data_IF_235890379980
#
_entry.id   IF_235890379980
#
_cell.length_a   1.000
_cell.length_b   1.000
_cell.length_c   1.000
_cell.angle_alpha   90.00
_cell.angle_beta   90.00
_cell.angle_gamma   90.00
#
_symmetry.space_group_name_H-M   'P 1'
#
loop_
_entity.id
_entity.type
_entity.pdbx_description
1 polymer ?
#
# COMPACT_ATOMS: atom_id res chain seq x y z
N UNK A 1 -34.06 -21.36 -11.42
CA UNK A 1 -33.39 -22.14 -11.86
C UNK A 1 -33.82 -23.40 -12.47
N UNK A 2 -33.71 -23.59 -13.55
CA UNK A 2 -34.59 -24.45 -14.63
C UNK A 2 -33.80 -25.82 -13.69
N UNK A 3 -35.20 -26.84 -13.60
CA UNK A 3 -35.39 -27.93 -12.96
C UNK A 3 -35.06 -28.59 -13.85
N UNK A 4 -34.49 -30.06 -13.96
CA UNK A 4 -34.20 -30.95 -15.21
C UNK A 4 -35.80 -31.55 -15.37
N UNK A 5 -36.12 -32.32 -15.96
CA UNK A 5 -37.18 -33.30 -16.25
C UNK A 5 -37.46 -34.44 -15.53
N UNK A 6 -35.43 -35.05 -15.02
CA UNK A 6 -35.29 -35.71 -14.33
C UNK A 6 -35.86 -35.17 -12.26
N UNK A 7 -35.52 -34.27 -12.28
CA UNK A 7 -36.16 -33.97 -10.95
C UNK A 7 -37.78 -33.84 -10.98
N UNK A 8 -38.30 -32.87 -12.05
CA UNK A 8 -39.38 -32.95 -12.04
C UNK A 8 -40.42 -34.40 -11.94
N UNK A 9 -39.81 -35.64 -12.55
CA UNK A 9 -40.40 -36.73 -12.34
C UNK A 9 -39.76 -37.37 -10.92
N UNK A 10 -39.20 -36.77 -10.05
CA UNK A 10 -39.07 -37.26 -9.03
C UNK A 10 -37.84 -38.03 -8.36
N UNK A 11 -36.81 -37.88 -9.10
CA UNK A 11 -35.93 -38.46 -9.36
C UNK A 11 -34.78 -38.35 -8.08
N UNK A 12 -34.44 -39.02 -6.50
CA UNK A 12 -34.07 -38.03 -5.95
C UNK A 12 -32.44 -37.87 -5.97
N UNK A 13 -32.07 -38.73 -6.74
CA UNK A 13 -30.41 -38.57 -6.92
C UNK A 13 -29.94 -37.33 -7.61
N UNK A 14 -31.23 -36.43 -8.69
CA UNK A 14 -31.16 -35.67 -9.28
C UNK A 14 -31.68 -34.52 -8.51
N UNK A 15 -32.43 -34.82 -7.80
CA UNK A 15 -32.91 -33.13 -6.92
C UNK A 15 -31.82 -33.04 -5.76
N UNK A 16 -31.02 -33.83 -5.39
CA UNK A 16 -29.54 -34.05 -4.61
C UNK A 16 -28.53 -33.15 -5.01
N UNK A 17 -28.62 -33.50 -6.44
CA UNK A 17 -27.44 -33.01 -7.49
C UNK A 17 -27.75 -31.43 -7.54
N UNK A 18 -29.17 -31.07 -7.61
CA UNK A 18 -29.39 -29.96 -7.82
C UNK A 18 -29.18 -29.18 -6.52
N UNK A 19 -29.77 -29.59 -5.61
CA UNK A 19 -29.82 -28.81 -4.71
C UNK A 19 -28.19 -28.34 -4.04
N UNK A 20 -27.36 -29.36 -4.79
CA UNK A 20 -25.45 -29.34 -3.87
C UNK A 20 -25.15 -28.03 -5.03
N UNK A 21 -25.60 -28.17 -6.63
CA UNK A 21 -25.40 -27.51 -6.89
C UNK A 21 -25.63 -25.94 -6.70
N UNK A 22 -27.19 -25.89 -6.18
CA UNK A 22 -27.40 -24.64 -5.52
C UNK A 22 -26.91 -24.01 -4.59
N UNK A 23 -26.56 -24.97 -3.79
CA UNK A 23 -25.71 -24.48 -2.46
C UNK A 23 -24.63 -24.09 -2.67
N UNK A 24 -23.25 -24.47 -3.55
CA UNK A 24 -22.44 -24.49 -4.34
C UNK A 24 -22.38 -22.69 -4.81
N UNK A 25 -23.51 -22.48 -5.64
CA UNK A 25 -23.30 -21.02 -6.33
C UNK A 25 -23.50 -20.28 -5.23
N UNK A 26 -24.54 -20.63 -4.16
CA UNK A 26 -24.74 -19.42 -2.66
C UNK A 26 -23.07 -19.05 -2.24
N UNK A 27 -22.86 -20.22 -1.89
CA UNK A 27 -21.57 -19.88 -1.46
C UNK A 27 -20.84 -19.16 -2.01
N UNK A 28 -20.28 -17.76 -1.89
CA UNK A 28 -19.03 -16.89 -2.10
C UNK A 28 -18.05 -16.56 -1.56
N UNK A 29 -16.95 -16.80 -1.45
CA UNK A 29 -15.49 -16.43 -0.69
C UNK A 29 -14.58 -15.51 -1.59
N UNK A 30 -14.63 -15.49 -2.52
CA UNK A 30 -13.75 -13.91 -3.25
C UNK A 30 -13.95 -13.94 -4.70
N UNK A 31 -13.73 -13.14 -5.00
CA UNK A 31 -13.36 -12.57 -6.81
C UNK A 31 -12.61 -11.35 -7.13
N UNK A 32 -12.00 -11.76 -8.18
CA UNK A 32 -11.66 -10.15 -8.41
C UNK A 32 -12.42 -8.88 -8.71
N UNK A 33 -11.98 -7.80 -8.25
CA UNK A 33 -12.93 -6.61 -8.69
C UNK A 33 -12.13 -5.10 -8.73
N UNK A 34 -12.84 -3.99 -9.51
CA UNK A 34 -12.67 -2.86 -9.71
C UNK A 34 -12.94 -2.37 -9.07
N UNK A 35 -12.30 -1.01 -8.37
CA UNK A 35 -12.52 0.04 -7.37
C UNK A 35 -13.37 0.92 -8.41
N UNK A 36 -14.43 1.36 -8.25
CA UNK A 36 -15.33 2.74 -9.21
C UNK A 36 -14.91 3.53 -8.49
N UNK A 37 -15.04 3.81 -6.85
CA UNK A 37 -14.61 4.77 -6.08
C UNK A 37 -14.00 4.30 -4.70
N UNK A 38 -13.37 5.32 -4.15
CA UNK A 38 -12.92 5.00 -2.43
C UNK A 38 -13.03 6.41 -1.72
N UNK A 39 -13.75 6.07 -0.53
CA UNK A 39 -13.95 6.98 0.60
C UNK A 39 -13.01 7.34 1.46
N UNK A 40 -11.87 7.98 1.49
CA UNK A 40 -10.82 7.97 2.61
C UNK A 40 -11.57 7.85 3.57
N UNK A 41 -12.27 9.14 4.03
CA UNK A 41 -12.86 9.42 5.16
C UNK A 41 -13.54 8.25 6.51
N UNK A 42 -14.35 7.44 5.55
CA UNK A 42 -14.63 5.98 5.97
C UNK A 42 -13.93 4.96 5.87
N UNK A 43 -13.04 4.94 4.75
CA UNK A 43 -11.47 4.01 4.60
C UNK A 43 -12.58 3.00 4.30
N UNK A 44 -13.94 3.06 2.57
CA UNK A 44 -14.47 2.09 2.07
C UNK A 44 -14.56 2.34 0.53
N UNK A 45 -14.87 1.80 -0.66
CA UNK A 45 -14.97 1.39 -1.56
C UNK A 45 -15.87 1.00 -2.29
N UNK A 46 -16.42 1.79 -3.42
CA UNK A 46 -17.23 0.98 -4.39
C UNK A 46 -16.44 -0.07 -5.23
N UNK A 47 -16.93 -0.88 -5.24
CA UNK A 47 -16.31 -2.40 -6.29
C UNK A 47 -17.43 -3.04 -7.34
N UNK A 48 -16.51 -3.12 -8.39
CA UNK A 48 -17.54 -3.67 -9.26
C UNK A 48 -16.59 -5.55 -9.33
N UNK A 49 -17.50 -6.35 -9.15
CA UNK A 49 -17.03 -8.02 -9.22
C UNK A 49 -16.45 -7.98 -10.77
N UNK A 50 -15.31 -8.61 -10.73
CA UNK A 50 -14.75 -8.33 -12.28
C UNK A 50 -15.33 -10.11 -12.98
N UNK A 51 -15.63 -10.71 -12.68
CA UNK A 51 -16.36 -11.53 -13.36
C UNK A 51 -17.72 -12.19 -12.70
N UNK A 52 -18.20 -11.98 -14.26
CA UNK A 52 -19.41 -12.01 -14.43
C UNK A 52 -20.08 -13.39 -13.66
N UNK A 53 -21.49 -13.48 -12.87
CA UNK A 53 -22.88 -14.24 -12.38
C UNK A 53 -22.81 -15.18 -13.88
N UNK A 54 -22.99 -16.42 -13.59
CA UNK A 54 -23.62 -17.48 -14.50
C UNK A 54 -24.62 -18.00 -14.20
N UNK A 55 -26.03 -17.74 -14.79
CA UNK A 55 -27.54 -18.53 -14.69
C UNK A 55 -27.83 -19.14 -15.74
N UNK A 56 -28.92 -19.80 -15.45
CA UNK A 56 -29.58 -20.36 -16.70
C UNK A 56 -31.11 -19.85 -16.72
N UNK A 57 -31.17 -19.53 -18.11
CA UNK A 57 -32.18 -19.05 -18.41
C UNK A 57 -33.59 -20.01 -18.15
N UNK A 58 -34.57 -19.46 -18.62
CA UNK A 58 -36.07 -20.43 -18.71
C UNK A 58 -36.26 -21.89 -19.22
N UNK A 59 -34.95 -21.50 -20.94
CA UNK A 59 -34.83 -22.54 -21.73
C UNK A 59 -33.77 -23.84 -21.36
N UNK A 60 -33.11 -23.47 -20.06
CA UNK A 60 -31.92 -23.53 -19.85
C UNK A 60 -30.40 -23.15 -20.46
N UNK A 61 -30.70 -22.22 -21.02
CA UNK A 61 -29.10 -21.94 -21.59
C UNK A 61 -28.31 -21.08 -20.76
N UNK A 62 -26.90 -21.10 -20.77
CA UNK A 62 -26.59 -20.20 -20.21
C UNK A 62 -26.18 -18.80 -20.62
N UNK A 63 -26.11 -18.19 -19.45
CA UNK A 63 -26.34 -16.67 -19.62
C UNK A 63 -25.69 -15.92 -17.98
N UNK A 64 -25.00 -14.72 -18.85
CA UNK A 64 -24.26 -14.13 -17.52
C UNK A 64 -24.29 -13.04 -17.65
N UNK A 65 -24.53 -12.20 -16.36
CA UNK A 65 -24.57 -10.78 -16.22
C UNK A 65 -23.54 -10.14 -14.99
N UNK A 66 -23.41 -9.42 -14.88
CA UNK A 66 -22.51 -8.63 -13.89
C UNK A 66 -23.32 -9.09 -12.67
N UNK A 67 -22.64 -8.99 -11.45
CA UNK A 67 -22.72 -8.22 -10.11
C UNK A 67 -23.14 -7.42 -9.92
N UNK A 68 -24.34 -7.04 -9.36
CA UNK A 68 -24.45 -5.60 -8.82
C UNK A 68 -23.09 -4.92 -8.03
N UNK A 69 -23.12 -3.68 -8.23
CA UNK A 69 -22.03 -2.58 -7.03
C UNK A 69 -22.08 -3.41 -5.79
N UNK A 70 -20.53 -3.46 -5.09
CA UNK A 70 -20.67 -3.40 -3.92
C UNK A 70 -20.27 -1.84 -3.06
N UNK A 71 -21.09 -1.37 -2.53
CA UNK A 71 -21.12 -0.64 -1.94
C UNK A 71 -20.70 -0.39 -0.65
N UNK A 72 -19.86 0.58 0.02
CA UNK A 72 -19.22 0.61 1.36
C UNK A 72 -18.20 -0.16 2.01
N UNK A 73 -17.48 -0.94 0.69
CA UNK A 73 -16.68 -2.28 1.24
C UNK A 73 -15.82 -1.37 1.80
N UNK A 74 -15.29 -2.03 3.18
CA UNK A 74 -14.23 -2.01 4.17
C UNK A 74 -13.12 -2.18 3.12
N UNK A 75 -11.76 -1.11 2.78
CA UNK A 75 -10.88 -1.16 2.74
C UNK A 75 -9.29 -1.61 3.59
N UNK A 76 -8.88 -2.62 3.30
CA UNK A 76 -8.00 -3.48 4.04
C UNK A 76 -6.53 -3.15 3.46
N UNK A 77 -6.64 -2.22 4.70
CA UNK A 77 -4.68 -2.37 4.65
C UNK A 77 -3.62 -2.63 5.77
N UNK A 78 -2.34 -3.55 4.78
CA UNK A 78 -1.60 -4.20 6.09
C UNK A 78 -1.38 -3.16 7.24
N UNK A 79 -2.07 -3.19 8.58
CA UNK A 79 -2.11 -2.45 9.92
C UNK A 79 -1.46 -3.09 10.88
N UNK A 80 -0.75 -2.81 11.91
CA UNK A 80 -0.25 -3.57 13.32
C UNK A 80 0.60 -2.91 14.59
N UNK A 81 0.25 -2.83 15.40
CA UNK A 81 0.99 -1.89 16.12
C UNK A 81 0.96 -0.33 16.72
N UNK A 82 -0.26 -0.03 15.94
CA UNK A 82 -1.03 1.21 15.51
C UNK A 82 0.23 1.90 14.32
N UNK A 83 0.60 1.03 13.35
CA UNK A 83 0.98 1.16 12.01
C UNK A 83 0.76 1.09 11.13
N UNK A 84 0.09 1.48 9.87
CA UNK A 84 -0.51 1.00 8.51
C UNK A 84 0.03 1.52 7.44
N UNK A 85 0.38 0.92 6.66
CA UNK A 85 0.59 1.48 5.10
C UNK A 85 -0.14 1.18 4.55
N UNK A 86 -0.50 2.44 4.11
CA UNK A 86 -1.61 3.31 3.34
C UNK A 86 -0.97 2.97 1.71
N UNK A 87 -2.18 3.21 0.63
CA UNK A 87 -1.66 3.50 -0.75
C UNK A 87 -3.09 4.28 -1.16
N UNK A 88 -3.16 5.29 -2.03
CA UNK A 88 -3.60 6.15 -2.91
C UNK A 88 -4.51 5.43 -3.71
N UNK A 89 -5.30 4.69 -2.99
CA UNK A 89 -6.79 4.11 -3.90
C UNK A 89 -7.42 4.33 -4.89
N UNK A 90 -7.23 4.30 -6.05
CA UNK A 90 -8.23 5.38 -7.14
C UNK A 90 -8.93 4.56 -7.87
N UNK A 91 -10.53 4.73 -8.99
CA UNK A 91 -11.16 4.29 -9.47
C UNK A 91 -10.37 3.65 -10.44
N UNK A 92 -10.85 2.53 -11.14
CA UNK A 92 -9.89 1.47 -11.55
C UNK A 92 -8.81 0.25 -11.10
N UNK A 93 -8.57 0.67 -10.14
CA UNK A 93 -7.48 -0.01 -8.94
C UNK A 93 -8.16 -1.56 -8.98
N UNK A 94 -7.44 -2.56 -9.48
CA UNK A 94 -7.90 -3.90 -9.46
C UNK A 94 -7.73 -4.07 -7.69
N UNK A 95 -8.64 -5.29 -7.27
CA UNK A 95 -8.65 -5.67 -5.78
C UNK A 95 -8.97 -7.13 -6.06
N UNK A 96 -9.05 -7.94 -4.87
CA UNK A 96 -9.77 -8.76 -4.37
C UNK A 96 -10.59 -8.86 -3.23
N UNK A 97 -11.71 -9.32 -3.84
CA UNK A 97 -12.83 -8.91 -2.82
C UNK A 97 -13.06 -10.06 -2.19
N UNK A 98 -13.23 -10.40 -1.20
CA UNK A 98 -13.55 -11.21 0.08
C UNK A 98 -14.69 -11.25 0.36
N UNK A 99 -15.30 -12.06 1.00
CA UNK A 99 -16.70 -12.42 1.50
C UNK A 99 -16.86 -12.88 3.21
N UNK A 100 -17.30 -12.28 3.98
CA UNK A 100 -17.30 -12.96 4.94
C UNK A 100 -18.16 -13.91 5.20
N UNK A 101 -17.76 -14.78 6.48
CA UNK A 101 -19.38 -15.68 6.68
C UNK A 101 -19.92 -15.57 6.89
N UNK A 102 -19.94 -14.37 7.97
CA UNK A 102 -21.27 -13.78 8.68
C UNK A 102 -21.30 -12.89 7.97
N UNK A 103 -22.81 -11.90 8.86
CA UNK A 103 -22.80 -10.48 8.57
C UNK A 103 -22.06 -9.70 9.57
N UNK A 104 -21.30 -8.52 8.76
CA UNK A 104 -19.96 -7.55 9.82
C UNK A 104 -20.47 -6.48 9.90
N UNK A 105 -22.33 -6.34 9.78
CA UNK A 105 -22.50 -4.74 9.91
C UNK A 105 -22.29 -3.81 11.60
N UNK A 106 -22.35 -5.24 12.52
CA UNK A 106 -22.31 -4.55 13.91
C UNK A 106 -21.15 -4.19 14.22
N UNK A 107 -19.99 -5.33 13.68
CA UNK A 107 -18.20 -4.93 13.53
C UNK A 107 -17.94 -3.95 13.08
N UNK A 108 -18.44 -4.07 11.94
CA UNK A 108 -18.09 -2.56 11.27
C UNK A 108 -18.43 -1.08 11.87
N UNK A 109 -19.39 -1.26 12.52
CA UNK A 109 -19.61 0.20 13.16
C UNK A 109 -19.09 0.52 14.69
N UNK A 110 -18.97 -0.89 15.34
CA UNK A 110 -18.62 -1.36 16.56
C UNK A 110 -17.78 -1.53 16.87
N UNK A 111 -16.43 -2.53 16.28
CA UNK A 111 -16.04 -3.31 16.40
C UNK A 111 -15.75 -4.55 17.34
N UNK A 112 -14.63 -4.90 17.81
CA UNK A 112 -14.99 -5.91 18.78
C UNK A 112 -15.40 -7.17 18.33
N UNK A 113 -15.79 -8.03 19.43
CA UNK A 113 -16.93 -9.07 19.30
C UNK A 113 -18.05 -8.76 19.52
N UNK A 114 -18.76 -8.79 18.23
CA UNK A 114 -20.36 -8.72 17.97
C UNK A 114 -21.13 -9.45 17.83
N UNK A 115 -22.73 -9.99 17.41
CA UNK A 115 -23.72 -10.65 17.47
C UNK A 115 -24.31 -10.34 15.99
N UNK A 116 -24.10 -11.22 15.28
CA UNK A 116 -24.66 -10.61 14.06
C UNK A 116 -26.35 -9.98 13.58
N UNK A 117 -26.50 -9.16 13.19
CA UNK A 117 -27.24 -8.36 13.06
C UNK A 117 -28.33 -9.07 11.87
N UNK A 118 -27.73 -9.95 11.75
CA UNK A 118 -29.04 -10.84 9.98
C UNK A 118 -28.30 -12.15 10.33
N UNK A 119 -29.13 -13.11 9.91
CA UNK A 119 -28.30 -14.11 9.55
C UNK A 119 -27.81 -14.87 8.30
N UNK A 120 -27.73 -13.47 7.40
CA UNK A 120 -27.30 -13.72 6.44
C UNK A 120 -25.94 -14.38 5.94
N UNK A 121 -25.02 -15.32 5.19
CA UNK A 121 -23.84 -15.88 5.53
C UNK A 121 -23.60 -15.83 3.60
N UNK A 122 -22.12 -15.41 3.80
CA UNK A 122 -21.68 -15.45 2.49
C UNK A 122 -22.25 -14.22 1.42
N UNK A 123 -23.03 -13.35 2.02
CA UNK A 123 -22.94 -12.54 1.19
C UNK A 123 -22.81 -11.22 0.40
N UNK A 124 -22.98 -10.46 -0.38
CA UNK A 124 -22.55 -9.67 -1.37
C UNK A 124 -22.25 -8.39 -0.47
N UNK A 125 -23.12 -8.29 0.46
CA UNK A 125 -22.92 -7.07 1.00
C UNK A 125 -22.04 -7.20 2.32
N UNK A 126 -21.18 -7.72 2.49
CA UNK A 126 -20.48 -8.58 3.97
C UNK A 126 -19.11 -8.40 3.21
N UNK A 127 -18.79 -7.61 2.58
CA UNK A 127 -17.50 -8.13 1.33
C UNK A 127 -16.14 -6.79 2.24
N UNK A 128 -15.17 -7.03 1.91
CA UNK A 128 -13.36 -6.77 2.28
C UNK A 128 -13.22 -6.72 0.69
N UNK A 129 -12.22 -5.55 0.68
CA UNK A 129 -11.40 -5.04 -0.55
C UNK A 129 -9.87 -4.91 -0.24
N UNK A 130 -9.48 -5.58 -0.97
CA UNK A 130 -7.76 -6.03 -0.54
C UNK A 130 -7.25 -5.37 -2.12
N UNK A 131 -6.96 -4.50 -2.15
CA UNK A 131 -5.95 -3.47 -3.29
C UNK A 131 -4.51 -4.55 -2.94
N UNK A 132 -4.55 -4.66 -4.59
CA UNK A 132 -2.69 -4.86 -5.28
C UNK A 132 -3.25 -5.87 -6.09
N UNK A 133 -3.70 -7.10 -6.15
CA UNK A 133 -3.81 -8.52 -7.37
C UNK A 133 -3.66 -7.44 -8.44
N UNK A 134 -3.03 -8.08 -9.19
CA UNK A 134 -3.16 -7.38 -10.88
C UNK A 134 -3.11 -8.70 -11.67
N UNK A 135 -4.30 -8.19 -12.66
CA UNK A 135 -4.58 -9.13 -14.05
C UNK A 135 -2.75 -8.91 -15.17
N UNK A 136 -2.90 -9.93 -16.11
CA UNK A 136 -1.73 -9.95 -16.42
C UNK A 136 -2.07 -8.42 -17.68
N UNK A 137 -3.07 -7.72 -17.78
CA UNK A 137 -2.99 -6.69 -18.71
C UNK A 137 -2.69 -5.35 -17.71
N UNK A 138 -2.32 -5.66 -16.48
CA UNK A 138 -2.21 -4.17 -15.60
C UNK A 138 -0.97 -4.68 -14.72
N UNK A 139 -0.22 -5.86 -15.28
CA UNK A 139 1.18 -6.44 -14.17
C UNK A 139 2.12 -5.47 -13.94
N UNK A 140 2.63 -4.57 -12.73
CA UNK A 140 3.56 -3.64 -13.11
C UNK A 140 5.40 -4.51 -13.58
N UNK A 141 6.31 -4.10 -14.15
CA UNK A 141 7.37 -4.12 -14.52
C UNK A 141 8.83 -4.54 -13.51
N UNK A 142 9.53 -5.07 -14.51
CA UNK A 142 10.86 -4.66 -13.57
C UNK A 142 10.57 -4.92 -11.97
N UNK A 143 10.36 -6.13 -11.31
CA UNK A 143 10.08 -6.29 -10.10
C UNK A 143 11.79 -6.68 -9.70
N UNK A 144 12.45 -6.35 -8.61
CA UNK A 144 13.87 -6.82 -8.03
C UNK A 144 13.31 -8.04 -7.48
N UNK A 145 14.00 -9.03 -7.92
CA UNK A 145 13.93 -10.75 -7.12
C UNK A 145 14.89 -10.38 -6.33
N UNK A 146 15.93 -9.66 -5.82
CA UNK A 146 16.76 -9.83 -5.06
C UNK A 146 16.57 -8.62 -3.75
N UNK A 147 15.81 -7.76 -3.77
CA UNK A 147 15.65 -7.03 -2.86
C UNK A 147 13.93 -6.42 -2.57
N UNK A 148 13.85 -6.39 -1.47
CA UNK A 148 12.41 -6.08 -1.32
C UNK A 148 12.22 -4.20 -1.01
N UNK A 149 11.26 -3.86 -1.80
CA UNK A 149 11.28 -2.35 -2.70
C UNK A 149 9.13 -1.54 -2.43
N UNK A 150 9.85 -0.70 -1.37
CA UNK A 150 8.35 0.07 -2.10
C UNK A 150 8.27 1.51 -2.78
N UNK A 151 7.67 0.70 -3.98
CA UNK A 151 8.12 1.83 -5.39
C UNK A 151 6.53 2.30 -5.53
N UNK A 152 7.09 2.90 -6.46
CA UNK A 152 6.06 3.76 -8.12
C UNK A 152 6.08 2.34 -8.75
N UNK A 153 4.79 2.14 -9.49
CA UNK A 153 4.43 1.36 -10.65
C UNK A 153 5.35 1.47 -11.65
N UNK A 154 5.75 2.63 -12.11
CA UNK A 154 6.97 2.25 -13.03
C UNK A 154 8.64 1.66 -12.33
N UNK A 155 8.72 1.81 -11.04
CA UNK A 155 10.12 2.39 -10.59
C UNK A 155 10.70 3.22 -10.83
N UNK A 156 10.89 4.25 -10.98
CA UNK A 156 11.18 5.62 -10.97
C UNK A 156 11.37 5.79 -9.87
N UNK A 157 10.97 6.07 -8.69
CA UNK A 157 10.72 6.14 -7.32
C UNK A 157 10.55 5.03 -6.01
N UNK A 158 12.00 4.78 -5.15
CA UNK A 158 11.58 3.53 -4.22
C UNK A 158 12.66 3.72 -3.11
N UNK A 159 11.95 3.06 -2.14
CA UNK A 159 12.96 2.42 -0.95
C UNK A 159 13.13 1.14 -1.49
N UNK A 160 14.26 0.78 -1.14
CA UNK A 160 14.83 -0.93 -1.30
C UNK A 160 15.27 -1.07 -0.38
N UNK A 161 15.32 -2.27 0.16
CA UNK A 161 16.02 -3.34 1.44
C UNK A 161 16.61 -4.26 0.68
N UNK A 162 18.09 -4.82 0.61
CA UNK A 162 18.68 -5.50 0.04
C UNK A 162 19.24 -5.98 1.12
N UNK A 163 19.22 -7.84 0.98
CA UNK A 163 19.57 -8.61 2.21
C UNK A 163 20.80 -9.01 2.45
N UNK A 164 21.07 -9.08 0.62
CA UNK A 164 22.36 -9.60 0.63
C UNK A 164 24.02 -8.96 0.69
N UNK A 165 23.89 -7.17 0.70
CA UNK A 165 24.34 -6.46 0.42
C UNK A 165 24.20 -5.80 1.71
N UNK A 166 23.10 -6.15 2.40
CA UNK A 166 22.30 -5.36 3.66
C UNK A 166 22.73 -3.77 3.36
N UNK A 167 22.40 -3.58 2.42
CA UNK A 167 22.00 -1.50 2.03
C UNK A 167 20.47 -1.77 2.06
N UNK A 168 20.58 -0.60 2.53
CA UNK A 168 18.90 0.67 2.38
C UNK A 168 19.67 1.34 1.06
N UNK A 169 18.81 1.54 -0.26
CA UNK A 169 18.92 2.33 -1.17
C UNK A 169 17.35 3.17 -1.21
N UNK A 170 17.56 4.60 -1.07
CA UNK A 170 16.18 5.60 -1.84
C UNK A 170 16.55 6.07 -3.26
N UNK A 171 15.53 5.90 -3.67
CA UNK A 171 16.37 6.73 -4.99
C UNK A 171 14.68 7.43 -5.52
N UNK A 172 14.64 8.95 -5.43
CA UNK A 172 13.75 10.03 -5.03
C UNK A 172 14.16 11.20 -5.99
N UNK A 173 13.89 10.86 -7.72
CA UNK A 173 14.09 11.73 -8.67
C UNK A 173 13.48 13.36 -8.40
N UNK A 174 12.60 13.14 -7.77
CA UNK A 174 12.04 14.85 -7.34
C UNK A 174 12.07 15.57 -5.75
N UNK A 175 13.32 14.91 -5.29
CA UNK A 175 13.29 14.96 -4.04
C UNK A 175 13.67 13.78 -2.98
N UNK A 176 14.06 13.79 -1.58
CA UNK A 176 13.92 13.77 -0.50
C UNK A 176 13.92 14.82 0.57
N UNK A 177 12.62 15.28 1.08
CA UNK A 177 12.73 15.95 2.06
C UNK A 177 12.40 15.26 3.55
N UNK A 178 13.39 15.13 4.73
CA UNK A 178 13.80 14.59 6.16
C UNK A 178 13.15 15.84 6.77
N UNK A 179 11.72 15.62 7.40
CA UNK A 179 11.33 16.31 8.65
C UNK A 179 11.87 15.42 9.78
N UNK A 180 11.96 16.01 10.66
CA UNK A 180 12.55 15.82 12.23
C UNK A 180 13.55 16.99 12.95
N UNK A 181 13.10 16.49 14.10
CA UNK A 181 14.41 17.35 14.92
C UNK A 181 15.82 17.26 15.23
N UNK A 182 16.14 16.14 14.89
CA UNK A 182 17.17 15.71 14.76
C UNK A 182 17.38 14.27 13.88
N UNK A 183 18.65 14.22 12.88
CA UNK A 183 19.35 13.48 11.83
C UNK A 183 20.61 13.01 12.58
N UNK A 184 20.68 11.75 12.94
CA UNK A 184 22.06 11.31 13.54
C UNK A 184 22.66 10.20 12.47
N UNK A 185 24.00 10.12 12.53
CA UNK A 185 24.51 9.66 11.98
C UNK A 185 25.96 9.68 12.12
N UNK A 186 25.89 7.62 12.55
CA UNK A 186 27.23 7.37 13.58
C UNK A 186 28.46 7.31 12.82
N UNK A 187 28.24 7.38 11.62
CA UNK A 187 29.70 7.05 10.68
C UNK A 187 29.73 8.11 9.40
N UNK A 188 30.43 7.91 8.32
CA UNK A 188 30.71 8.98 7.15
C UNK A 188 29.84 9.30 6.71
N UNK A 189 29.88 10.78 6.19
CA UNK A 189 28.51 11.29 5.45
C UNK A 189 29.47 11.58 4.27
N UNK A 190 28.69 11.18 2.64
CA UNK A 190 29.20 11.74 1.40
C UNK A 190 28.14 12.23 0.83
N UNK A 191 28.75 13.87 0.65
CA UNK A 191 27.64 14.82 -0.16
C UNK A 191 28.42 14.72 -1.81
N UNK A 192 27.83 14.49 -2.78
CA UNK A 192 28.39 14.77 -4.26
C UNK A 192 27.83 16.33 -4.59
N UNK A 193 26.80 16.85 -3.84
CA UNK A 193 26.43 17.68 -4.45
C UNK A 193 27.16 19.47 -3.87
N UNK A 194 26.36 20.29 -3.64
CA UNK A 194 26.35 21.42 -3.10
C UNK A 194 25.74 20.85 -1.54
N UNK A 195 26.44 21.49 -0.40
CA UNK A 195 25.25 21.14 0.79
C UNK A 195 25.32 22.78 1.50
N UNK A 196 24.48 22.92 1.97
CA UNK A 196 23.66 24.15 2.09
C UNK A 196 23.13 24.11 3.98
N UNK A 197 23.39 24.68 4.78
CA UNK A 197 23.13 24.62 6.20
C UNK A 197 22.64 26.39 6.56
N UNK A 198 21.44 26.69 7.45
CA UNK A 198 20.99 27.65 7.92
C UNK A 198 21.04 28.02 9.10
N UNK A 199 21.29 26.77 9.75
CA UNK A 199 21.33 27.16 11.46
C UNK A 199 22.98 27.19 11.94
N UNK A 200 23.79 26.79 11.02
CA UNK A 200 25.25 26.96 11.38
C UNK A 200 25.95 25.98 11.62
N UNK A 201 27.10 25.37 11.79
CA UNK A 201 28.09 24.20 11.75
C UNK A 201 28.78 24.14 13.08
N UNK A 202 28.29 23.27 13.71
CA UNK A 202 29.72 22.86 14.98
C UNK A 202 30.39 21.50 14.87
N UNK A 203 31.58 21.63 15.25
CA UNK A 203 32.51 20.28 14.64
C UNK A 203 33.71 20.14 15.97
N UNK A 204 33.42 19.16 16.89
CA UNK A 204 34.60 18.62 17.32
C UNK A 204 35.11 17.06 17.43
N UNK A 205 36.28 17.30 17.37
CA UNK A 205 37.06 16.00 17.52
C UNK A 205 37.71 15.47 18.92
N UNK A 206 37.88 14.39 19.52
CA UNK A 206 38.73 14.53 20.92
C UNK A 206 40.43 14.51 19.91
N UNK A 207 40.86 14.06 19.10
CA UNK A 207 42.04 14.28 18.50
C UNK A 207 42.14 14.34 16.77
N UNK A 208 43.15 15.00 16.21
CA UNK A 208 43.03 15.05 14.60
C UNK A 208 42.66 16.29 14.27
N UNK A 209 42.22 16.23 13.15
CA UNK A 209 41.44 17.68 12.50
C UNK A 209 40.43 17.49 12.50
N UNK A 210 39.57 18.76 12.91
CA UNK A 210 38.12 18.39 12.95
C UNK A 210 37.92 19.00 11.40
N UNK A 211 38.50 19.62 10.62
CA UNK A 211 38.18 20.42 9.49
C UNK A 211 39.18 20.46 8.74
N UNK A 212 39.00 19.84 7.39
CA UNK A 212 39.75 20.23 6.18
C UNK A 212 39.11 20.51 4.67
N UNK A 213 39.81 21.30 4.50
CA UNK A 213 39.01 22.46 3.20
C UNK A 213 40.01 22.38 2.42
N UNK A 214 39.56 21.52 0.98
CA UNK A 214 40.66 22.10 -0.37
C UNK A 214 40.01 22.94 -0.88
N UNK A 215 40.40 23.68 -1.61
CA UNK A 215 39.72 25.01 -2.59
C UNK A 215 39.94 26.19 -1.97
N UNK A 216 39.17 27.11 -2.72
CA UNK A 216 39.22 28.78 -1.91
C UNK A 216 37.88 28.67 -1.02
N UNK A 217 38.04 29.43 0.08
CA UNK A 217 37.28 29.62 1.31
C UNK A 217 37.15 30.94 1.44
N UNK A 218 35.58 31.40 0.90
CA UNK A 218 35.34 33.10 0.86
C UNK A 218 34.93 33.07 2.31
N UNK A 219 34.79 33.76 3.51
CA UNK A 219 34.54 34.33 4.18
C UNK A 219 33.85 35.56 4.31
N UNK A 220 32.33 36.19 4.42
CA UNK A 220 31.36 37.06 4.32
C UNK A 220 31.06 37.31 5.70
N UNK A 221 31.94 37.86 6.45
CA UNK A 221 31.96 38.14 8.10
C UNK A 221 33.39 38.21 8.90
N UNK A 222 33.06 38.36 9.94
CA UNK A 222 34.16 38.02 10.88
C UNK A 222 35.07 36.69 10.85
N UNK A 223 36.14 36.31 10.95
CA UNK A 223 37.17 35.11 11.58
C UNK A 223 37.43 35.51 12.45
N UNK A 224 37.39 34.67 13.06
CA UNK A 224 38.48 34.49 14.85
C UNK A 224 39.03 33.17 14.88
N UNK A 225 40.35 33.27 15.00
CA UNK A 225 41.05 32.04 15.80
C UNK A 225 41.51 32.77 17.22
N UNK A 226 40.78 31.52 18.18
CA UNK A 226 40.86 31.37 19.58
C UNK A 226 40.94 32.79 20.42
N UNK A 227 39.54 33.08 19.50
CA UNK A 227 38.54 34.83 20.31
C UNK A 227 39.22 35.98 19.10
N UNK A 228 40.47 35.56 18.45
CA UNK A 228 40.97 36.83 18.05
C UNK A 228 40.82 37.09 16.68
N UNK A 229 40.63 38.25 16.26
CA UNK A 229 39.81 38.26 14.98
C UNK A 229 41.23 38.12 13.90
N UNK A 230 41.05 37.64 12.68
CA UNK A 230 41.40 37.47 11.66
C UNK A 230 41.11 38.57 10.39
N UNK A 231 41.56 39.80 10.39
CA UNK A 231 41.25 40.48 9.27
C UNK A 231 42.94 41.17 8.76
N UNK A 232 42.69 41.83 7.69
CA UNK A 232 44.12 42.85 7.43
C UNK A 232 45.43 43.02 7.93
N UNK A 233 44.80 43.67 9.60
CA UNK A 233 45.63 43.73 10.58
C UNK A 233 46.22 42.55 11.44
N UNK A 234 46.41 41.16 10.96
CA UNK A 234 46.68 39.94 11.48
C UNK A 234 47.80 39.99 10.87
N UNK A 235 48.96 39.74 12.04
CA UNK A 235 50.64 39.80 11.37
C UNK A 235 50.82 38.51 12.16
N UNK A 236 51.76 37.74 11.30
CA UNK A 236 51.92 36.22 12.47
C UNK A 236 53.66 37.22 12.90
N UNK A 237 53.76 37.35 14.00
CA UNK A 237 55.15 37.34 14.86
C UNK A 237 56.19 36.18 14.40
N UNK A 238 56.98 37.43 13.67
CA UNK A 238 58.45 36.01 13.41
C UNK A 238 59.01 35.39 14.18
#
# INVERSE_FOLDING_TARGET
>A
MAVSDQTRSGDLAETFKSERETTKNQIRVALPGIVQSFDPDAVTAVVQPAIRSVEKDNDGNRITKNYPLLVDVPVVFPRGGGCTLTFPVKAGDECLVVFADRCIDFWWQSGGIQEPVDDRMHDLSDAFCIVGPQSQARKISGINTSATQLRSDDGSTYFELNPDTRKIKIVAPGGLDVVAPLADFSEKVTIHGLLTWMGGMVGSVVSGVASKITGVVEFLGSVKANGKPIDDTHTHGG
#
